data_IF_800948853430
#
_entry.id   IF_800948853430
#
_cell.length_a   1.000
_cell.length_b   1.000
_cell.length_c   1.000
_cell.angle_alpha   90.00
_cell.angle_beta   90.00
_cell.angle_gamma   90.00
#
_symmetry.space_group_name_H-M   'P 1'
#
loop_
_entity.id
_entity.type
_entity.pdbx_description
1 polymer ?
#
# COMPACT_ATOMS: atom_id res chain seq x y z
N UNK A 1 20.95 -31.73 -34.60
CA UNK A 1 19.76 -31.67 -33.25
C UNK A 1 18.51 -32.74 -34.32
N UNK A 2 18.14 -33.63 -33.69
CA UNK A 2 17.38 -34.79 -33.98
C UNK A 2 15.82 -34.21 -33.83
N UNK A 3 15.38 -34.39 -35.36
CA UNK A 3 14.11 -33.48 -35.47
C UNK A 3 12.94 -34.01 -34.08
N UNK A 4 13.03 -35.49 -33.25
CA UNK A 4 12.31 -36.10 -32.07
C UNK A 4 12.94 -34.99 -30.56
N UNK A 5 14.22 -34.54 -30.95
CA UNK A 5 14.36 -33.77 -29.63
C UNK A 5 13.71 -32.14 -29.91
N UNK A 6 13.59 -31.63 -31.26
CA UNK A 6 13.13 -30.40 -31.32
C UNK A 6 11.58 -30.25 -31.14
N UNK A 7 10.40 -31.38 -31.33
CA UNK A 7 9.80 -31.79 -30.99
C UNK A 7 9.44 -31.56 -29.29
N UNK A 8 10.29 -32.45 -28.37
CA UNK A 8 10.31 -32.43 -27.42
C UNK A 8 10.22 -31.01 -26.60
N UNK A 9 11.33 -30.19 -27.24
CA UNK A 9 11.83 -28.38 -26.59
C UNK A 9 10.12 -28.59 -27.19
N UNK A 10 9.92 -28.10 -28.05
CA UNK A 10 8.72 -27.43 -28.45
C UNK A 10 7.31 -27.86 -27.43
N UNK A 11 6.75 -28.71 -27.66
CA UNK A 11 6.18 -29.74 -26.08
C UNK A 11 6.57 -28.89 -24.76
N UNK A 12 7.49 -28.47 -24.38
CA UNK A 12 8.13 -28.33 -23.03
C UNK A 12 7.82 -26.70 -22.93
N UNK A 13 7.90 -26.24 -24.17
CA UNK A 13 7.97 -24.94 -23.99
C UNK A 13 6.03 -24.44 -24.11
N UNK A 14 5.40 -25.42 -24.80
CA UNK A 14 3.55 -24.96 -25.06
C UNK A 14 3.48 -25.11 -23.27
N UNK A 15 4.23 -26.76 -22.60
CA UNK A 15 3.36 -26.68 -21.26
C UNK A 15 4.01 -25.70 -20.45
N UNK A 16 5.37 -25.03 -20.24
CA UNK A 16 5.17 -23.99 -19.70
C UNK A 16 4.48 -23.08 -20.19
N UNK A 17 4.44 -22.52 -21.00
CA UNK A 17 3.55 -20.96 -21.41
C UNK A 17 2.13 -21.43 -20.89
N UNK A 18 1.45 -22.52 -21.28
CA UNK A 18 -0.08 -22.61 -20.99
C UNK A 18 0.16 -22.80 -19.20
N UNK A 19 0.96 -23.96 -18.72
CA UNK A 19 0.70 -23.05 -16.99
C UNK A 19 1.11 -21.86 -16.49
N UNK A 20 1.93 -21.23 -17.18
CA UNK A 20 2.23 -19.72 -16.50
C UNK A 20 0.72 -18.91 -16.72
N UNK A 21 0.19 -19.15 -18.02
CA UNK A 21 -1.18 -18.92 -18.20
C UNK A 21 -2.27 -19.14 -17.32
N UNK A 22 -2.36 -20.33 -17.23
CA UNK A 22 -3.56 -21.04 -15.83
C UNK A 22 -3.04 -20.50 -14.77
N UNK A 23 -1.82 -20.36 -13.84
CA UNK A 23 -1.29 -19.87 -13.03
C UNK A 23 -1.25 -18.62 -12.60
N UNK A 24 -1.40 -17.44 -13.63
CA UNK A 24 -1.94 -16.47 -13.35
C UNK A 24 -3.58 -16.18 -13.49
N UNK A 25 -4.01 -17.12 -14.16
CA UNK A 25 -5.53 -17.04 -14.26
C UNK A 25 -5.86 -17.37 -12.80
N UNK A 26 -5.98 -18.84 -12.59
CA UNK A 26 -6.05 -19.18 -10.94
C UNK A 26 -5.53 -17.73 -9.95
N UNK A 27 -4.76 -17.22 -10.00
CA UNK A 27 -4.27 -15.80 -8.91
C UNK A 27 -4.93 -15.07 -9.35
N UNK A 28 -5.73 -14.96 -10.67
CA UNK A 28 -6.17 -13.56 -10.42
C UNK A 28 -7.71 -14.00 -9.69
N UNK A 29 -8.14 -14.71 -10.37
CA UNK A 29 -10.01 -15.23 -10.45
C UNK A 29 -9.89 -16.42 -9.04
N UNK A 30 -9.10 -17.10 -8.67
CA UNK A 30 -9.11 -17.84 -7.45
C UNK A 30 -8.60 -16.66 -6.32
N UNK A 31 -7.91 -15.93 -6.59
CA UNK A 31 -8.05 -14.78 -5.08
C UNK A 31 -9.01 -13.53 -5.31
N UNK A 32 -9.76 -13.62 -6.13
CA UNK A 32 -10.98 -12.51 -6.81
C UNK A 32 -9.81 -11.35 -6.17
N UNK A 33 -9.34 -10.66 -6.91
CA UNK A 33 -8.40 -9.60 -6.83
C UNK A 33 -9.05 -8.32 -6.87
N UNK A 34 -10.33 -8.41 -7.80
CA UNK A 34 -11.07 -7.26 -7.55
C UNK A 34 -12.04 -6.86 -6.72
N UNK A 35 -12.36 -8.12 -6.03
CA UNK A 35 -13.19 -7.54 -4.70
C UNK A 35 -12.99 -6.77 -3.37
N UNK A 36 -11.57 -6.82 -3.63
CA UNK A 36 -10.88 -6.28 -2.20
C UNK A 36 -10.21 -5.00 -2.64
N UNK A 37 -10.73 -4.18 -1.40
CA UNK A 37 -9.95 -2.78 -1.48
C UNK A 37 -8.46 -2.65 -1.91
N UNK A 38 -7.98 -1.64 -2.47
CA UNK A 38 -6.51 -1.56 -2.91
C UNK A 38 -6.02 -0.50 -2.05
N UNK A 39 -4.42 -0.46 -2.09
CA UNK A 39 -3.66 0.99 -1.37
C UNK A 39 -2.69 0.80 -2.48
N UNK A 40 -2.38 2.28 -2.70
CA UNK A 40 -1.10 2.74 -3.11
C UNK A 40 0.21 2.81 -2.34
N UNK A 41 0.08 3.42 -1.02
CA UNK A 41 1.04 2.63 0.03
C UNK A 41 1.93 3.81 0.02
N UNK A 42 1.41 4.82 -0.28
CA UNK A 42 2.59 5.76 -0.18
C UNK A 42 2.90 6.33 -1.47
N UNK A 43 2.59 5.54 -2.90
CA UNK A 43 3.20 5.98 -4.22
C UNK A 43 2.00 6.95 -4.35
N UNK A 44 2.36 8.06 -4.37
CA UNK A 44 1.09 9.88 -4.94
C UNK A 44 1.40 9.25 -6.52
N UNK A 45 2.42 8.86 -7.41
CA UNK A 45 2.48 8.72 -8.73
C UNK A 45 1.44 7.65 -9.08
N UNK A 46 0.84 6.69 -8.48
CA UNK A 46 -0.19 5.75 -9.21
C UNK A 46 -1.02 5.82 -8.22
N UNK A 47 -1.35 6.90 -7.44
CA UNK A 47 -2.39 7.37 -6.77
C UNK A 47 -3.08 8.17 -7.97
N UNK A 48 -2.29 9.57 -8.15
CA UNK A 48 -2.76 10.69 -9.34
C UNK A 48 -3.18 9.93 -10.79
N UNK A 49 -2.08 8.48 -11.10
CA UNK A 49 -2.46 8.18 -12.35
C UNK A 49 -3.89 7.31 -12.52
N UNK A 50 -4.38 6.79 -11.14
CA UNK A 50 -5.75 5.95 -10.90
C UNK A 50 -6.75 6.87 -11.08
N UNK A 51 -6.35 8.48 -10.77
CA UNK A 51 -7.48 9.53 -10.37
C UNK A 51 -8.16 8.95 -9.13
N UNK A 52 -7.51 8.45 -7.95
CA UNK A 52 -7.86 8.17 -7.04
C UNK A 52 -7.20 9.27 -5.74
N UNK A 53 -6.18 10.17 -6.34
CA UNK A 53 -5.73 10.98 -5.15
C UNK A 53 -6.66 12.49 -4.73
N UNK A 54 -6.80 12.50 -3.54
CA UNK A 54 -7.27 13.76 -2.92
C UNK A 54 -6.71 14.79 -2.94
N UNK A 55 -5.82 14.64 -1.89
CA UNK A 55 -4.92 15.49 -1.37
C UNK A 55 -3.83 15.26 -0.76
N UNK A 56 -2.91 15.79 -0.36
CA UNK A 56 -1.55 16.04 0.36
C UNK A 56 -2.10 16.46 1.76
N UNK A 57 -1.40 15.26 2.88
CA UNK A 57 -1.48 15.51 4.53
C UNK A 57 0.12 16.32 4.53
N UNK A 58 -0.12 17.25 5.69
CA UNK A 58 1.25 17.63 6.42
C UNK A 58 1.71 16.61 7.55
N UNK A 59 3.12 16.32 7.90
CA UNK A 59 3.64 16.00 8.63
C UNK A 59 5.41 16.44 9.36
N UNK A 60 5.47 16.14 10.23
CA UNK A 60 6.31 16.30 11.16
C UNK A 60 7.54 14.31 11.69
N UNK A 61 8.90 14.77 10.96
CA UNK A 61 9.13 13.42 11.50
C UNK A 61 10.09 14.04 12.90
N UNK A 62 10.13 13.03 13.84
CA UNK A 62 10.82 12.78 14.86
C UNK A 62 11.46 12.14 15.20
N UNK A 63 13.27 11.84 14.30
CA UNK A 63 13.88 10.52 14.91
C UNK A 63 14.76 11.07 16.06
N UNK A 64 14.79 9.46 16.58
CA UNK A 64 15.60 9.40 17.66
C UNK A 64 17.61 9.51 17.64
N UNK A 65 17.64 9.37 15.77
CA UNK A 65 18.89 9.78 15.18
C UNK A 65 19.33 10.39 13.96
N UNK A 66 19.88 11.27 14.06
CA UNK A 66 19.69 12.27 12.32
C UNK A 66 20.18 11.45 11.44
N UNK A 67 20.47 10.10 11.04
CA UNK A 67 21.21 9.16 10.41
C UNK A 67 20.21 8.71 9.63
N UNK A 68 18.71 8.64 9.75
CA UNK A 68 17.90 8.17 8.63
C UNK A 68 17.51 8.81 7.76
N UNK A 69 17.00 8.77 6.63
CA UNK A 69 16.54 9.96 4.79
C UNK A 69 16.15 9.09 4.33
N UNK A 70 14.52 8.78 4.53
CA UNK A 70 14.02 8.36 3.45
C UNK A 70 12.55 8.74 2.61
N UNK A 71 12.35 8.81 1.85
CA UNK A 71 10.93 9.44 0.99
C UNK A 71 9.39 9.50 1.67
N UNK A 72 9.16 9.97 2.36
CA UNK A 72 7.82 10.25 3.05
C UNK A 72 6.43 11.04 1.62
N UNK A 73 6.04 10.27 1.62
CA UNK A 73 4.54 10.92 0.79
C UNK A 73 3.05 10.35 1.66
N UNK A 74 2.22 11.30 2.52
CA UNK A 74 0.97 11.19 3.13
C UNK A 74 0.39 11.84 2.52
N UNK A 75 -0.61 10.91 2.05
CA UNK A 75 -1.70 11.73 1.56
C UNK A 75 -3.53 10.82 1.45
N UNK A 76 -4.37 11.39 1.08
CA UNK A 76 -5.61 11.25 1.21
C UNK A 76 -5.61 10.37 -0.37
N UNK A 77 -6.58 9.47 -0.22
CA UNK A 77 -6.73 8.87 -2.02
C UNK A 77 -8.34 8.27 -1.27
N UNK A 78 -9.39 8.04 -2.35
CA UNK A 78 -10.17 7.92 -2.26
C UNK A 78 -10.03 5.94 -1.98
N UNK A 79 -10.88 5.20 -1.85
CA UNK A 79 -11.11 3.91 -2.10
C UNK A 79 -10.98 3.69 -3.09
N UNK A 80 -10.17 2.35 -3.30
CA UNK A 80 -10.33 1.29 -4.74
C UNK A 80 -10.16 0.08 -4.61
N UNK A 81 -10.68 -0.46 -5.78
CA UNK A 81 -10.18 -1.76 -6.18
C UNK A 81 -9.97 -2.23 -7.56
N UNK A 82 -9.23 -2.72 -7.91
CA UNK A 82 -8.96 -3.09 -9.50
C UNK A 82 -10.12 -3.59 -9.70
N UNK A 83 -9.82 -3.73 -11.46
CA UNK A 83 -11.28 -3.82 -12.49
C UNK A 83 -10.65 -5.46 -12.71
N UNK A 84 -12.16 -5.93 -12.68
CA UNK A 84 -12.46 -7.49 -12.90
C UNK A 84 -11.85 -8.00 -13.47
N UNK A 85 -10.74 -7.63 -14.44
CA UNK A 85 -10.13 -8.19 -15.21
C UNK A 85 -8.51 -7.94 -15.27
N UNK A 86 -8.42 -6.71 -14.67
CA UNK A 86 -7.23 -6.28 -14.85
C UNK A 86 -6.62 -4.96 -13.55
N UNK A 87 -5.62 -5.19 -13.06
CA UNK A 87 -4.57 -4.10 -12.11
C UNK A 87 -4.74 -3.05 -12.43
N UNK A 88 -4.74 -2.30 -13.76
CA UNK A 88 -4.70 -1.06 -14.42
C UNK A 88 -6.35 -0.87 -14.24
N UNK A 89 -6.77 -1.37 -14.64
CA UNK A 89 -8.72 -0.94 -14.58
C UNK A 89 -8.60 -0.50 -12.74
N UNK A 90 -9.35 0.94 -12.63
CA UNK A 90 -9.67 1.18 -11.21
C UNK A 90 -11.11 1.38 -11.01
N UNK A 91 -11.33 0.86 -9.96
CA UNK A 91 -12.96 0.74 -9.65
C UNK A 91 -12.80 2.17 -7.96
N UNK A 92 -13.69 2.81 -8.29
CA UNK A 92 -13.64 3.97 -7.29
C UNK A 92 -14.70 3.33 -6.12
N UNK A 93 -14.73 3.51 -4.71
CA UNK A 93 -15.59 2.68 -4.13
C UNK A 93 -16.68 3.81 -3.13
N UNK A 94 -16.89 4.38 -3.83
CA UNK A 94 -18.08 5.20 -3.64
C UNK A 94 -19.38 4.82 -2.14
N UNK A 95 -19.66 3.70 -2.46
CA UNK A 95 -20.96 3.09 -1.61
C UNK A 95 -20.11 2.10 -0.85
N UNK A 96 -19.20 3.07 0.50
CA UNK A 96 -18.71 2.25 1.34
C UNK A 96 -18.68 3.22 2.58
N UNK A 97 -18.75 2.85 4.16
CA UNK A 97 -18.94 3.71 4.97
C UNK A 97 -17.69 4.16 5.10
N UNK A 98 -17.03 4.09 4.95
CA UNK A 98 -15.13 4.86 4.79
C UNK A 98 -14.60 4.96 3.37
N UNK A 99 -15.16 5.77 2.50
CA UNK A 99 -14.61 6.01 1.11
C UNK A 99 -13.62 6.54 0.45
N UNK A 100 -12.59 6.81 1.59
CA UNK A 100 -11.66 7.26 1.57
C UNK A 100 -10.59 6.44 2.54
N UNK A 101 -8.95 6.58 2.22
CA UNK A 101 -7.76 6.20 3.08
C UNK A 101 -7.28 7.10 3.60
N UNK A 102 -5.99 7.32 4.05
CA UNK A 102 -4.41 7.38 4.35
C UNK A 102 -3.61 6.42 3.28
N UNK A 103 -3.03 6.81 2.22
CA UNK A 103 -1.47 6.53 2.35
C UNK A 103 0.09 6.70 2.36
N UNK A 104 0.10 5.89 3.30
CA UNK A 104 1.53 6.25 3.37
C UNK A 104 2.47 4.85 2.90
N UNK A 105 3.99 4.80 3.14
CA UNK A 105 4.68 3.93 3.40
C UNK A 105 4.69 3.29 3.89
N UNK A 106 4.38 1.44 4.18
CA UNK A 106 4.19 0.72 4.95
C UNK A 106 5.71 0.46 5.52
N UNK A 107 6.69 0.56 4.30
CA UNK A 107 8.18 -0.13 4.72
C UNK A 107 9.11 0.77 3.75
N UNK A 108 10.37 0.69 4.65
CA UNK A 108 10.98 1.07 3.35
C UNK A 108 12.24 -0.05 3.40
N UNK A 109 12.08 -0.61 1.91
CA UNK A 109 12.99 -1.97 1.83
C UNK A 109 14.44 -1.64 2.37
N UNK A 110 15.18 -0.38 1.71
CA UNK A 110 16.46 -0.15 1.21
C UNK A 110 16.73 0.12 2.95
N UNK A 111 16.21 0.47 3.58
CA UNK A 111 17.20 0.67 5.00
C UNK A 111 16.18 0.65 6.43
N UNK A 112 15.33 -1.00 5.79
CA UNK A 112 14.51 -2.10 6.19
C UNK A 112 13.78 -1.04 7.62
N UNK A 113 13.50 -0.15 7.26
CA UNK A 113 12.00 0.58 8.44
C UNK A 113 10.98 0.24 7.67
N UNK A 114 9.92 -0.17 9.17
CA UNK A 114 8.09 -0.10 9.12
C UNK A 114 7.76 1.43 9.81
N UNK A 115 6.89 1.34 9.02
CA UNK A 115 6.09 2.58 9.02
C UNK A 115 4.61 2.04 9.94
N UNK A 116 4.90 1.73 11.23
CA UNK A 116 3.65 1.42 12.23
C UNK A 116 2.72 2.80 12.60
N UNK A 117 1.26 2.59 11.91
CA UNK A 117 0.39 3.18 12.51
C UNK A 117 -0.36 2.77 13.84
N UNK A 118 -0.42 3.83 14.91
CA UNK A 118 -0.81 3.86 16.11
C UNK A 118 -2.53 4.16 16.18
N UNK A 119 -3.41 3.61 16.05
CA UNK A 119 -4.72 4.57 15.95
C UNK A 119 -4.91 4.90 17.93
N UNK A 120 -5.11 5.79 17.94
CA UNK A 120 -5.93 6.90 19.09
C UNK A 120 -7.76 5.98 18.84
N UNK A 121 -8.22 5.85 19.69
CA UNK A 121 -9.41 5.46 19.76
C UNK A 121 -10.61 6.54 19.06
N UNK A 122 -9.91 8.20 18.92
CA UNK A 122 -10.49 9.09 19.22
C UNK A 122 -10.65 9.39 17.65
N UNK A 123 -10.33 8.70 16.71
CA UNK A 123 -10.70 9.29 15.12
C UNK A 123 -11.35 8.30 14.83
N UNK A 124 -11.94 9.08 13.71
CA UNK A 124 -13.30 8.18 13.07
C UNK A 124 -13.15 7.32 12.09
N UNK A 125 -11.99 6.24 12.37
CA UNK A 125 -11.15 5.79 11.66
C UNK A 125 -11.54 3.87 11.76
N UNK A 126 -11.56 3.24 10.66
CA UNK A 126 -11.25 1.97 10.85
C UNK A 126 -9.93 1.63 10.23
N UNK A 127 -9.55 0.36 10.67
CA UNK A 127 -8.18 0.04 10.72
C UNK A 127 -8.20 -1.42 9.65
N UNK A 128 -7.78 -1.46 8.35
CA UNK A 128 -7.86 -2.62 7.79
C UNK A 128 -6.41 -2.97 7.30
N UNK A 129 -5.82 -3.59 7.85
CA UNK A 129 -4.65 -4.53 6.98
C UNK A 129 -3.67 -3.30 6.77
N UNK A 130 -3.05 -2.67 8.43
CA UNK A 130 -2.45 -1.57 8.56
C UNK A 130 -2.54 -0.31 7.76
N UNK A 131 -3.80 -0.03 7.25
CA UNK A 131 -4.10 1.34 6.50
C UNK A 131 -5.63 1.99 7.12
N UNK A 132 -4.93 3.16 7.21
CA UNK A 132 -6.49 3.61 8.03
C UNK A 132 -7.84 3.86 7.13
N UNK A 133 -8.76 3.77 7.40
CA UNK A 133 -9.77 4.39 6.67
C UNK A 133 -10.46 5.45 6.90
N UNK A 134 -11.16 6.39 5.91
CA UNK A 134 -11.65 7.59 6.14
C UNK A 134 -12.76 7.50 5.95
N UNK A 135 -13.98 8.46 7.17
CA UNK A 135 -15.27 8.23 6.16
C UNK A 135 -15.39 9.94 5.49
N UNK A 136 -14.63 10.58 5.85
CA UNK A 136 -14.65 12.47 4.85
C UNK A 136 -13.05 12.21 4.63
N UNK A 137 -12.71 13.52 3.56
CA UNK A 137 -11.53 13.37 2.98
C UNK A 137 -10.41 13.89 3.68
N UNK A 138 -10.79 13.86 5.37
CA UNK A 138 -9.74 14.39 6.23
C UNK A 138 -9.87 14.26 7.70
N UNK A 139 -8.10 14.27 8.45
CA UNK A 139 -8.35 13.98 9.86
C UNK A 139 -8.50 15.00 10.21
N UNK A 140 -9.57 14.25 11.87
CA UNK A 140 -9.85 15.56 12.58
C UNK A 140 -8.46 16.07 13.58
N UNK A 141 -8.05 15.31 14.06
CA UNK A 141 -6.60 14.70 14.88
C UNK A 141 -5.59 14.29 14.55
N UNK A 142 -4.39 14.56 14.99
CA UNK A 142 -3.23 14.60 14.64
C UNK A 142 -2.71 13.34 14.54
N UNK A 143 -2.56 12.34 13.44
CA UNK A 143 -2.38 10.97 13.40
C UNK A 143 -0.88 10.64 13.88
N UNK A 144 -0.50 9.86 14.92
CA UNK A 144 0.84 9.47 14.94
C UNK A 144 0.94 7.73 14.27
N UNK A 145 2.13 7.73 13.76
CA UNK A 145 3.22 6.74 13.20
C UNK A 145 4.55 6.44 13.99
N UNK A 146 4.15 5.62 13.96
CA UNK A 146 5.81 4.97 14.94
C UNK A 146 6.63 4.53 13.97
N UNK A 147 8.04 4.67 13.87
CA UNK A 147 8.88 4.19 12.89
C UNK A 147 9.69 3.28 13.48
N UNK A 148 10.14 2.16 13.04
CA UNK A 148 10.90 0.83 13.54
C UNK A 148 11.94 0.46 12.29
N UNK A 149 13.42 0.28 12.98
CA UNK A 149 13.49 -0.24 12.15
C UNK A 149 14.49 -2.00 12.95
N UNK A 150 14.53 -2.67 11.65
CA UNK A 150 15.09 -4.15 12.13
C UNK A 150 16.73 -4.06 12.22
N UNK A 151 16.90 -4.74 13.06
CA UNK A 151 18.18 -4.31 13.81
C UNK A 151 18.83 -6.44 13.37
N UNK A 152 19.17 -6.62 12.48
CA UNK A 152 20.11 -8.23 12.21
C UNK A 152 20.40 -8.44 13.21
N UNK A 153 21.37 -7.92 14.35
CA UNK A 153 22.30 -8.42 14.95
C UNK A 153 21.23 -9.08 16.45
N UNK A 154 20.36 -8.09 17.00
CA UNK A 154 19.28 -8.52 17.94
C UNK A 154 17.79 -9.07 17.01
N UNK A 155 18.32 -9.40 15.83
CA UNK A 155 16.50 -9.62 15.22
C UNK A 155 15.28 -9.20 15.59
N UNK A 156 15.39 -7.76 16.17
CA UNK A 156 14.22 -7.13 16.83
C UNK A 156 13.95 -5.76 16.30
N UNK A 157 13.20 -5.20 15.94
CA UNK A 157 12.43 -4.35 15.52
C UNK A 157 12.74 -2.90 16.76
N UNK A 158 12.99 -2.50 16.49
CA UNK A 158 13.73 -0.70 17.16
C UNK A 158 12.95 0.36 16.69
N UNK A 159 12.76 1.04 18.00
CA UNK A 159 11.71 2.02 17.67
C UNK A 159 13.23 3.32 17.33
N UNK A 160 12.74 3.84 16.30
CA UNK A 160 13.91 5.12 15.90
C UNK A 160 13.49 6.30 15.45
N UNK A 161 11.89 6.35 16.02
CA UNK A 161 11.04 7.83 16.01
C UNK A 161 9.95 7.69 15.59
N UNK A 162 9.03 9.12 14.88
CA UNK A 162 8.08 9.44 15.08
C UNK A 162 7.51 10.09 14.11
N UNK A 163 6.66 9.59 13.24
CA UNK A 163 5.77 10.61 12.53
C UNK A 163 4.16 11.40 13.34
N UNK A 164 4.59 12.66 13.08
CA UNK A 164 2.54 12.99 13.13
C UNK A 164 2.72 13.87 12.03
N UNK A 165 0.83 13.20 11.64
CA UNK A 165 0.39 13.56 10.06
C UNK A 165 -1.11 14.72 10.53
N UNK A 166 -0.78 15.27 9.75
CA UNK A 166 -2.40 16.34 10.76
C UNK A 166 -2.85 16.87 9.04
N UNK A 167 -4.06 17.26 9.01
CA UNK A 167 -4.49 18.18 7.85
C UNK A 167 -4.76 19.49 8.28
N UNK A 168 -4.11 20.33 7.31
CA UNK A 168 -4.39 21.94 7.50
C UNK A 168 -5.95 22.16 7.69
N UNK A 169 -6.58 21.41 6.84
CA UNK A 169 -8.06 22.01 6.97
C UNK A 169 -8.53 21.99 8.53
N UNK A 170 -8.41 20.82 8.80
CA UNK A 170 -8.41 20.88 10.68
C UNK A 170 -8.22 21.92 11.85
N UNK A 171 -7.84 23.05 11.38
CA UNK A 171 -7.12 23.91 11.93
C UNK A 171 -8.05 25.54 11.94
N UNK A 172 -9.36 24.87 11.19
CA UNK A 172 -10.62 26.00 11.35
C UNK A 172 -11.32 25.39 12.56
#
# INVERSE_FOLDING_TARGET
MKTSFKILIAIIIIFLIGFLIINSFSGWYGYEKWKYRRYTYGDIISSKKRGVFVKDLEYSIELDSINYSFDLNVFVEKGFSYGKHSSQETIVLNETDHPYQISLPIRDTTQQISFNVHMNDTINTYKDNGVILLKKPFIKDTLTVDLSKFDNSSRKWNSIGKIKIWDESSKL
#
